data_IF_420416639157
#
_entry.id   IF_420416639157
#
_cell.length_a   1.000
_cell.length_b   1.000
_cell.length_c   1.000
_cell.angle_alpha   90.00
_cell.angle_beta   90.00
_cell.angle_gamma   90.00
#
_symmetry.space_group_name_H-M   'P 1'
#
loop_
_entity.id
_entity.type
_entity.pdbx_description
1 polymer ?
#
# COMPACT_ATOMS: atom_id res chain seq x y z
N UNK A 1 -5.36 -13.20 10.14
CA UNK A 1 -4.69 -11.95 9.24
C UNK A 1 -3.40 -12.79 8.78
N UNK A 2 -2.68 -12.05 7.33
CA UNK A 2 -1.73 -12.29 7.07
C UNK A 2 -0.61 -11.31 7.35
N UNK A 3 0.47 -12.04 6.96
CA UNK A 3 2.04 -11.02 6.51
C UNK A 3 1.58 -11.09 5.44
N UNK A 4 2.45 -9.80 5.55
CA UNK A 4 2.78 -9.08 3.97
C UNK A 4 4.00 -9.72 3.10
N UNK A 5 3.81 -9.54 2.08
CA UNK A 5 4.96 -10.46 1.23
C UNK A 5 5.99 -9.66 0.59
N UNK A 6 6.94 -9.84 0.21
CA UNK A 6 8.13 -8.93 -0.64
C UNK A 6 7.48 -7.61 -1.09
N UNK A 7 7.11 -8.02 -1.84
CA UNK A 7 6.46 -6.84 -2.92
C UNK A 7 5.38 -5.76 -1.93
N UNK A 8 4.84 -6.31 -1.37
CA UNK A 8 4.11 -4.92 -0.33
C UNK A 8 4.78 -4.25 0.89
N UNK A 9 6.04 -4.94 1.45
CA UNK A 9 7.14 -4.79 2.17
C UNK A 9 7.74 -3.77 1.22
N UNK A 10 8.81 -3.84 -0.30
CA UNK A 10 9.30 -3.17 -0.50
C UNK A 10 8.40 -1.41 -1.17
N UNK A 11 7.22 -1.77 -0.89
CA UNK A 11 6.23 -0.53 -1.33
C UNK A 11 6.07 0.47 0.01
N UNK A 12 5.98 -0.28 1.13
CA UNK A 12 5.85 0.65 2.14
C UNK A 12 7.07 1.23 2.45
N UNK A 13 7.80 0.06 2.42
CA UNK A 13 9.35 0.95 2.60
C UNK A 13 9.68 2.12 1.90
N UNK A 14 9.28 2.03 0.77
CA UNK A 14 9.12 3.62 -0.21
C UNK A 14 8.59 4.74 -0.12
N UNK A 15 7.38 4.09 0.83
CA UNK A 15 6.50 5.16 1.48
C UNK A 15 7.34 5.97 3.05
N UNK A 16 7.81 4.89 3.99
CA UNK A 16 8.63 5.65 4.35
C UNK A 16 9.85 6.53 4.06
N UNK A 17 10.07 6.28 3.03
CA UNK A 17 11.85 7.57 2.38
C UNK A 17 10.74 8.98 2.51
N UNK A 18 9.34 9.11 2.02
CA UNK A 18 8.91 10.23 2.05
C UNK A 18 7.94 10.55 3.32
N UNK A 19 7.41 9.59 4.08
CA UNK A 19 6.84 9.68 5.42
C UNK A 19 7.53 8.68 6.46
N UNK A 20 8.77 9.49 7.09
CA UNK A 20 9.57 8.68 7.89
C UNK A 20 8.88 8.19 9.39
N UNK A 21 7.69 8.82 9.69
CA UNK A 21 6.65 8.45 10.97
C UNK A 21 6.13 7.22 10.81
N UNK A 22 5.87 6.59 9.60
CA UNK A 22 5.41 5.61 9.47
C UNK A 22 6.39 4.28 9.39
N UNK A 23 7.51 4.55 9.87
CA UNK A 23 8.41 3.33 9.80
C UNK A 23 8.24 2.49 11.10
N UNK A 24 7.80 2.84 11.75
CA UNK A 24 7.40 2.15 13.37
C UNK A 24 6.33 1.37 12.90
N UNK A 25 5.33 1.86 12.02
CA UNK A 25 4.08 1.33 11.78
C UNK A 25 4.19 0.14 10.95
N UNK A 26 5.42 -0.24 10.38
CA UNK A 26 4.88 -1.38 9.71
C UNK A 26 5.24 -2.68 10.07
N UNK A 27 5.70 -2.89 11.54
CA UNK A 27 6.00 -3.85 12.51
C UNK A 27 4.75 -4.74 12.76
N UNK A 28 3.12 -3.65 12.67
CA UNK A 28 2.19 -4.41 13.32
C UNK A 28 1.11 -4.43 11.99
N UNK A 29 1.60 -3.72 10.59
CA UNK A 29 0.45 -4.37 9.99
C UNK A 29 0.30 -5.76 9.57
N UNK A 30 -0.86 -5.66 9.42
CA UNK A 30 -1.52 -7.19 8.76
C UNK A 30 -2.59 -7.38 7.57
N UNK A 31 -2.37 -7.91 6.47
CA UNK A 31 -3.03 -8.39 5.77
C UNK A 31 -4.53 -8.97 5.85
N UNK A 32 -5.28 -8.39 5.84
CA UNK A 32 -6.67 -8.69 6.49
C UNK A 32 -7.51 -9.42 5.11
N UNK A 33 -7.27 -9.25 3.71
CA UNK A 33 -7.56 -9.68 2.59
C UNK A 33 -6.57 -9.52 1.43
N UNK A 34 -6.83 -9.78 0.50
CA UNK A 34 -6.36 -9.86 -1.14
C UNK A 34 -7.35 -9.92 -2.47
N UNK A 35 -8.46 -8.69 -2.41
CA UNK A 35 -9.39 -8.98 -3.43
C UNK A 35 -8.79 -8.70 -4.95
N UNK A 36 -9.22 -9.50 -5.99
CA UNK A 36 -8.41 -9.29 -7.39
C UNK A 36 -10.11 -8.77 -7.67
N UNK A 37 -9.79 -7.27 -8.66
CA UNK A 37 -10.79 -6.63 -9.32
C UNK A 37 -10.43 -7.01 -10.93
N UNK A 38 -11.43 -6.60 -11.68
CA UNK A 38 -11.01 -6.09 -13.20
C UNK A 38 -10.41 -5.28 -13.47
N UNK A 39 -10.11 -4.42 -12.37
CA UNK A 39 -8.95 -2.46 -11.87
C UNK A 39 -7.60 -3.33 -11.54
N UNK A 40 -7.60 -4.29 -11.11
CA UNK A 40 -6.16 -4.68 -9.75
C UNK A 40 -6.51 -5.29 -9.00
N UNK A 41 -5.02 -5.80 -7.73
CA UNK A 41 -5.34 -6.11 -6.51
C UNK A 41 -5.71 -5.30 -5.45
N UNK A 42 -6.73 -5.44 -4.60
CA UNK A 42 -7.15 -4.22 -3.33
C UNK A 42 -6.37 -5.31 -2.26
N UNK A 43 -4.97 -4.59 -1.48
CA UNK A 43 -4.36 -5.64 -0.20
C UNK A 43 -5.29 -4.63 0.56
N UNK A 44 -5.84 -5.06 1.57
CA UNK A 44 -6.49 -4.30 2.99
C UNK A 44 -5.83 -4.67 3.98
N UNK A 45 -5.19 -3.84 4.21
CA UNK A 45 -4.21 -3.39 5.76
C UNK A 45 -4.86 -3.02 6.62
N UNK A 46 -4.76 -3.87 8.58
CA UNK A 46 -5.15 -3.54 9.53
C UNK A 46 -4.28 -3.38 10.38
N UNK A 47 -3.65 -2.86 11.91
CA UNK A 47 -3.00 -2.83 12.75
C UNK A 47 -3.27 -3.68 13.95
N UNK A 48 -2.50 -5.01 13.83
CA UNK A 48 -2.21 -5.76 14.85
C UNK A 48 -1.27 -5.32 16.11
N UNK A 49 -1.65 -5.37 17.53
CA UNK A 49 -1.08 -5.18 18.65
C UNK A 49 -0.35 -3.35 18.61
N UNK A 50 -0.86 -2.92 17.95
CA UNK A 50 -0.32 -1.35 17.67
C UNK A 50 -0.66 -0.60 18.87
N UNK A 51 0.17 -0.43 19.69
CA UNK A 51 -0.51 0.53 21.13
C UNK A 51 0.07 1.97 20.63
N UNK A 52 0.62 2.57 19.78
CA UNK A 52 1.30 3.89 19.60
C UNK A 52 -0.24 4.97 18.86
N UNK A 53 0.01 5.74 19.18
CA UNK A 53 -1.04 7.26 18.54
C UNK A 53 -0.92 6.78 17.24
N UNK A 54 -2.15 7.55 16.12
CA UNK A 54 -2.29 7.52 15.14
C UNK A 54 -2.31 9.11 14.86
N UNK A 55 -1.24 10.19 14.02
CA UNK A 55 -1.22 11.03 13.49
C UNK A 55 -2.53 11.67 12.68
N UNK A 56 -2.76 13.06 12.66
CA UNK A 56 -3.95 12.97 11.36
C UNK A 56 -3.59 13.05 9.56
N UNK A 57 -2.39 12.27 9.88
CA UNK A 57 -2.68 12.35 8.29
C UNK A 57 -3.29 11.56 7.27
N UNK A 58 -3.74 12.14 6.38
CA UNK A 58 -4.74 11.62 5.03
C UNK A 58 -3.85 12.01 3.84
N UNK A 59 -3.39 10.90 3.72
CA UNK A 59 -3.01 10.93 2.40
C UNK A 59 -3.01 9.77 1.39
N UNK A 60 -2.48 10.22 -0.05
CA UNK A 60 -2.10 8.65 -0.91
C UNK A 60 -1.07 8.80 -1.36
N UNK A 61 -0.44 7.74 -1.50
CA UNK A 61 0.85 7.77 -1.79
C UNK A 61 1.01 6.88 -2.87
N UNK A 62 1.90 7.14 -3.77
CA UNK A 62 2.19 6.61 -5.25
C UNK A 62 3.89 7.45 -5.37
N UNK A 63 4.95 6.39 -5.68
CA UNK A 63 6.32 7.27 -6.21
C UNK A 63 6.53 7.07 -7.52
N UNK A 64 4.98 7.22 -8.38
CA UNK A 64 4.88 6.80 -10.03
C UNK A 64 6.48 6.23 -10.45
N UNK A 65 6.60 5.09 -9.87
CA UNK A 65 7.84 4.09 -10.35
C UNK A 65 6.83 2.98 -10.89
N UNK A 66 6.95 2.42 -12.13
CA UNK A 66 6.40 1.32 -12.77
C UNK A 66 6.93 0.47 -11.79
N UNK A 67 6.74 -0.76 -11.51
CA UNK A 67 6.72 -1.81 -10.83
C UNK A 67 6.67 -3.46 -11.96
N UNK A 68 8.08 -3.24 -12.84
CA UNK A 68 8.42 -4.17 -13.54
C UNK A 68 8.19 -5.80 -13.13
N UNK A 69 7.31 -6.58 -13.74
CA UNK A 69 7.48 -7.82 -13.34
C UNK A 69 7.81 -8.50 -14.39
N UNK A 70 8.78 -9.29 -14.60
CA UNK A 70 9.33 -10.59 -15.56
C UNK A 70 7.90 -11.15 -16.16
N UNK A 71 7.30 -11.16 -17.11
CA UNK A 71 6.27 -11.52 -18.00
C UNK A 71 5.05 -10.86 -17.70
N UNK A 72 5.12 -9.63 -17.32
CA UNK A 72 4.10 -8.55 -17.28
C UNK A 72 3.90 -8.33 -18.68
N UNK A 73 3.46 -7.62 -19.48
CA UNK A 73 3.44 -6.75 -20.74
C UNK A 73 3.21 -5.31 -20.36
N UNK A 74 2.56 -4.93 -20.02
CA UNK A 74 2.56 -3.66 -19.14
C UNK A 74 3.08 -3.74 -17.46
N UNK A 75 3.74 -3.17 -16.90
CA UNK A 75 3.99 -2.73 -15.39
C UNK A 75 2.85 -2.23 -14.24
N UNK A 76 3.15 -2.79 -13.27
CA UNK A 76 2.15 -2.01 -12.24
C UNK A 76 2.15 -0.84 -11.48
N UNK A 77 0.66 -0.02 -11.83
CA UNK A 77 1.37 1.00 -11.15
C UNK A 77 0.60 0.88 -9.73
N UNK A 78 0.93 1.31 -8.35
CA UNK A 78 0.35 1.14 -6.66
C UNK A 78 0.04 2.43 -6.19
N UNK A 79 -1.21 2.44 -5.23
CA UNK A 79 -1.39 3.27 -4.19
C UNK A 79 -1.40 2.79 -2.86
N UNK A 80 -0.65 3.56 -1.81
CA UNK A 80 -1.08 3.21 -1.15
C UNK A 80 -1.62 4.16 0.04
N UNK A 81 -3.01 3.89 0.59
CA UNK A 81 -4.27 4.81 1.28
C UNK A 81 -3.60 5.05 2.39
N UNK A 82 -3.49 6.11 3.24
CA UNK A 82 -3.13 6.61 4.45
C UNK A 82 -4.58 7.47 4.88
N UNK A 83 -5.30 6.80 6.10
CA UNK A 83 -6.40 8.14 6.42
C UNK A 83 -6.10 7.78 7.69
N UNK A 84 -6.13 9.20 8.65
CA UNK A 84 -6.12 9.60 9.98
C UNK A 84 -4.96 8.73 10.31
N UNK A 85 -3.67 8.80 9.42
CA UNK A 85 -2.64 8.29 10.12
C UNK A 85 -2.35 6.66 10.26
N UNK A 86 -3.55 6.11 9.80
CA UNK A 86 -3.41 4.45 9.27
C UNK A 86 -3.11 4.35 7.68
N UNK A 87 -2.13 3.32 7.65
CA UNK A 87 -1.89 2.64 6.48
C UNK A 87 -3.09 2.16 6.09
N UNK A 88 -4.57 1.99 5.42
CA UNK A 88 -5.60 1.13 5.44
C UNK A 88 -5.10 0.30 4.14
N UNK A 89 -4.62 0.64 3.22
CA UNK A 89 -4.79 -0.40 1.48
C UNK A 89 -3.53 -0.25 0.91
N UNK A 90 -3.16 -1.42 -0.10
CA UNK A 90 -1.81 -1.10 -1.00
C UNK A 90 -2.77 -1.39 -2.29
N UNK A 91 -3.31 -0.90 -3.47
CA UNK A 91 -4.28 -1.05 -4.42
C UNK A 91 -3.03 -1.04 -5.55
N UNK A 92 -2.77 -2.09 -6.52
CA UNK A 92 -2.32 -2.14 -7.79
C UNK A 92 -2.84 -2.43 -8.66
N UNK A 93 -2.85 -1.38 -10.01
CA UNK A 93 -3.40 -1.15 -10.94
C UNK A 93 -2.56 -2.07 -12.07
N UNK A 94 -3.02 -2.28 -13.40
CA UNK A 94 -2.43 -2.29 -14.60
C UNK A 94 -2.31 -0.62 -15.03
N UNK A 95 -0.73 -0.45 -15.63
CA UNK A 95 -0.52 0.93 -16.33
C UNK A 95 -1.67 1.40 -17.30
N UNK A 96 -2.02 3.05 -16.97
CA UNK A 96 -2.90 3.23 -18.10
C UNK A 96 -4.50 3.26 -17.59
N UNK A 97 -4.50 2.47 -16.46
CA UNK A 97 -6.06 2.70 -15.93
C UNK A 97 -5.74 3.56 -14.68
N UNK A 98 -6.67 4.51 -14.96
CA UNK A 98 -6.65 5.80 -13.85
C UNK A 98 -7.87 5.16 -12.62
N UNK A 99 -7.18 5.35 -11.11
CA UNK A 99 -7.52 4.78 -10.20
C UNK A 99 -8.58 6.21 -9.55
N UNK A 100 -9.80 6.33 -10.43
CA UNK A 100 -10.59 7.88 -9.92
C UNK A 100 -11.35 7.98 -8.82
N UNK A 101 -10.18 8.18 -7.64
CA UNK A 101 -10.65 8.77 -6.38
C UNK A 101 -10.24 10.11 -6.23
N UNK A 102 -11.54 11.11 -6.56
CA UNK A 102 -11.17 12.38 -5.95
C UNK A 102 -12.60 12.38 -5.34
#
# INVERSE_FOLDING_TARGET
MQELNDLENILLDGLTKKYPQFKSHLAYLKVVDRKLSNLGLDVQLEYENYSGEFDETNALFSNGENIEIQNLKEGLSYVIDITAGKITSVEFSKMGWKIDRL
#
